data_IF_742935610641
#
_entry.id   IF_742935610641
#
_cell.length_a   1.000
_cell.length_b   1.000
_cell.length_c   1.000
_cell.angle_alpha   90.00
_cell.angle_beta   90.00
_cell.angle_gamma   90.00
#
_symmetry.space_group_name_H-M   'P 1'
#
loop_
_entity.id
_entity.type
_entity.pdbx_description
1 polymer ?
#
# COMPACT_ATOMS: atom_id res chain seq x y z
N UNK A 1 -0.68 22.89 17.08
CA UNK A 1 -0.10 22.00 16.44
C UNK A 1 -1.30 20.42 16.02
N UNK A 2 -1.74 20.37 15.18
CA UNK A 2 -2.36 18.90 14.74
C UNK A 2 -2.04 17.65 15.76
N UNK A 3 -3.53 17.24 15.74
CA UNK A 3 -3.06 15.88 16.46
C UNK A 3 -2.46 14.85 15.91
N UNK A 4 -2.34 14.91 14.74
CA UNK A 4 -1.76 13.98 13.67
C UNK A 4 -0.21 14.75 13.68
N UNK A 5 0.12 16.04 13.53
CA UNK A 5 1.28 16.11 13.82
C UNK A 5 2.17 15.46 15.60
N UNK A 6 1.30 15.40 16.50
CA UNK A 6 1.35 14.72 17.79
C UNK A 6 2.18 13.31 17.55
N UNK A 7 1.09 12.41 16.81
CA UNK A 7 1.52 11.25 16.24
C UNK A 7 2.37 10.85 15.74
N UNK A 8 2.87 11.71 14.88
CA UNK A 8 4.24 11.56 13.97
C UNK A 8 5.39 12.02 14.88
N UNK A 9 5.45 12.91 15.53
CA UNK A 9 7.04 13.57 16.83
C UNK A 9 6.35 13.28 18.16
N UNK A 10 5.79 12.33 18.44
CA UNK A 10 5.88 11.76 20.25
C UNK A 10 7.11 11.07 20.31
N UNK A 11 7.94 11.80 21.03
CA UNK A 11 9.08 11.21 21.59
C UNK A 11 8.74 10.15 22.40
N UNK A 12 7.45 9.46 23.13
CA UNK A 12 7.07 8.47 23.71
C UNK A 12 6.17 7.49 22.81
N UNK A 13 7.59 6.62 21.99
CA UNK A 13 6.73 5.42 21.92
C UNK A 13 6.44 5.20 20.63
N UNK A 14 5.67 6.03 20.10
CA UNK A 14 4.99 5.99 18.93
C UNK A 14 6.23 6.79 17.63
N UNK A 15 6.87 5.63 17.55
CA UNK A 15 8.14 5.21 16.12
C UNK A 15 6.85 5.73 14.57
N UNK A 16 7.69 6.24 13.39
CA UNK A 16 6.67 5.78 12.03
C UNK A 16 7.63 4.48 12.14
N UNK A 17 6.72 4.06 10.93
CA UNK A 17 6.70 2.62 10.54
C UNK A 17 7.70 2.96 9.17
N UNK A 18 7.76 1.79 8.72
CA UNK A 18 8.64 1.67 7.16
C UNK A 18 8.01 3.21 6.62
N UNK A 19 6.28 3.04 5.93
CA UNK A 19 5.71 3.43 5.43
C UNK A 19 5.93 5.28 5.83
N UNK A 20 5.66 5.40 7.30
CA UNK A 20 5.91 7.16 7.58
C UNK A 20 7.09 7.94 7.20
N UNK A 21 7.78 6.92 7.84
CA UNK A 21 8.99 7.07 7.20
C UNK A 21 9.49 7.34 5.90
N UNK A 22 9.26 6.51 4.84
CA UNK A 22 9.61 6.54 3.68
C UNK A 22 8.56 7.93 3.11
N UNK A 23 7.56 8.08 3.36
CA UNK A 23 6.79 9.41 3.43
C UNK A 23 7.44 10.77 3.31
N UNK A 24 7.61 10.84 4.68
CA UNK A 24 8.26 11.87 5.60
C UNK A 24 10.14 11.98 4.58
N UNK A 25 10.74 11.05 4.25
CA UNK A 25 11.65 11.35 3.64
C UNK A 25 11.60 11.62 1.99
N UNK A 26 10.27 11.26 0.92
CA UNK A 26 10.11 11.75 -0.25
C UNK A 26 9.68 13.06 0.06
N UNK A 27 8.90 13.41 0.87
CA UNK A 27 8.20 14.78 1.27
C UNK A 27 8.90 15.63 1.83
N UNK A 28 10.17 15.63 2.65
CA UNK A 28 11.24 16.41 2.82
C UNK A 28 11.97 16.87 1.48
N UNK A 29 12.22 15.65 0.54
CA UNK A 29 12.83 15.14 -0.66
C UNK A 29 12.25 16.45 -1.37
N UNK A 30 11.17 16.98 -1.70
CA UNK A 30 10.26 17.62 -2.27
C UNK A 30 10.15 18.96 -1.80
N UNK A 31 10.31 19.02 -0.78
CA UNK A 31 10.51 20.68 -0.23
C UNK A 31 11.77 21.07 -0.37
N UNK A 32 12.92 20.00 -0.49
CA UNK A 32 14.31 20.99 -0.89
C UNK A 32 14.34 20.63 -2.24
N UNK A 33 13.57 20.48 -2.76
CA UNK A 33 13.57 20.59 -4.55
C UNK A 33 14.03 19.46 -4.95
N UNK A 34 14.33 18.32 -4.74
CA UNK A 34 14.34 16.94 -5.04
C UNK A 34 13.04 16.31 -5.72
N UNK A 35 13.10 16.56 -7.07
CA UNK A 35 11.77 16.02 -7.68
C UNK A 35 11.58 14.99 -8.35
N UNK A 36 12.81 14.51 -8.18
CA UNK A 36 12.47 12.77 -8.87
C UNK A 36 13.17 11.87 -7.42
N UNK A 37 12.43 11.60 -6.55
CA UNK A 37 12.86 10.99 -5.46
C UNK A 37 11.51 10.86 -4.73
N UNK A 38 10.86 9.94 -4.97
CA UNK A 38 9.71 8.67 -4.67
C UNK A 38 9.69 7.69 -4.44
N UNK A 39 8.15 7.25 -3.61
CA UNK A 39 8.21 6.20 -2.90
C UNK A 39 7.82 4.75 -3.92
N UNK A 40 8.80 4.12 -3.30
CA UNK A 40 8.33 2.54 -3.71
C UNK A 40 7.82 1.78 -2.62
N UNK A 41 6.83 0.97 -3.00
CA UNK A 41 5.70 0.07 -2.16
C UNK A 41 6.13 -1.58 -2.68
N UNK A 42 6.01 -2.18 -1.78
CA UNK A 42 5.69 -3.48 -1.59
C UNK A 42 4.19 -3.56 -0.52
N UNK A 43 3.85 -4.75 -0.71
CA UNK A 43 2.66 -4.62 0.38
C UNK A 43 2.69 -4.73 1.89
N UNK A 44 4.11 -5.34 2.35
CA UNK A 44 4.54 -4.75 3.76
C UNK A 44 6.18 -3.90 4.11
N UNK A 45 6.31 -3.18 2.75
CA UNK A 45 7.54 -2.63 2.46
C UNK A 45 7.80 -1.51 1.97
N UNK A 46 8.42 -0.28 2.77
CA UNK A 46 8.20 1.08 1.76
C UNK A 46 10.02 1.35 1.85
N UNK A 47 10.50 1.78 0.83
CA UNK A 47 11.20 2.71 0.45
C UNK A 47 11.66 3.86 -0.68
N UNK A 48 12.79 4.07 -0.91
CA UNK A 48 12.67 5.35 -1.66
C UNK A 48 13.47 5.09 -2.38
N UNK A 49 13.11 5.54 -4.30
CA UNK A 49 13.86 5.42 -4.95
C UNK A 49 13.98 6.75 -5.77
N UNK A 50 15.25 6.65 -6.46
CA UNK A 50 15.21 8.73 -6.93
C UNK A 50 16.28 8.31 -8.37
N UNK A 51 16.69 9.30 -8.79
CA UNK A 51 17.38 9.45 -10.49
C UNK A 51 16.52 8.80 -11.39
N UNK A 52 17.53 9.02 -12.39
CA UNK A 52 17.15 8.03 -13.87
C UNK A 52 17.05 6.79 -13.85
N UNK A 53 18.14 6.05 -13.10
CA UNK A 53 18.76 4.78 -12.78
C UNK A 53 17.22 4.39 -12.16
N UNK A 54 16.41 4.56 -11.12
CA UNK A 54 15.89 4.26 -10.18
C UNK A 54 16.82 3.71 -9.25
N UNK A 55 17.94 4.18 -8.80
CA UNK A 55 18.08 3.82 -7.85
C UNK A 55 17.64 4.22 -6.47
N UNK A 56 18.32 3.15 -5.16
CA UNK A 56 17.21 2.51 -4.39
C UNK A 56 17.74 3.40 -2.86
N UNK A 57 17.07 3.14 -1.99
CA UNK A 57 17.50 3.87 -0.40
C UNK A 57 16.80 3.11 0.37
N UNK A 58 17.23 2.51 1.12
CA UNK A 58 16.29 2.38 2.48
C UNK A 58 16.79 3.23 3.66
N UNK A 59 15.29 3.90 4.40
CA UNK A 59 15.39 4.90 5.14
C UNK A 59 14.82 4.51 6.49
N UNK A 60 14.42 2.74 6.48
CA UNK A 60 14.12 2.40 7.91
C UNK A 60 14.83 0.99 8.33
N UNK A 61 15.25 1.38 9.51
CA UNK A 61 15.79 -0.09 9.58
C UNK A 61 14.74 -0.92 9.32
N UNK A 62 15.25 -2.56 8.66
CA UNK A 62 14.56 -3.53 8.76
C UNK A 62 15.42 -4.76 8.68
N UNK A 63 14.59 -5.29 9.69
CA UNK A 63 15.34 -7.14 9.37
C UNK A 63 15.58 -7.58 10.93
N UNK A 64 16.38 -8.46 10.52
CA UNK A 64 17.50 -9.77 11.37
C UNK A 64 18.36 -8.72 11.84
N UNK A 65 18.71 -8.58 12.83
CA UNK A 65 20.11 -8.22 13.10
C UNK A 65 20.11 -6.57 13.62
N UNK A 66 21.35 -6.45 14.51
CA UNK A 66 21.65 -4.95 14.53
C UNK A 66 21.76 -3.67 13.43
N UNK A 67 21.92 -4.50 12.20
CA UNK A 67 22.25 -3.27 10.88
C UNK A 67 21.50 -2.57 11.09
N UNK A 68 21.99 -1.50 10.97
CA UNK A 68 20.96 -0.01 10.80
C UNK A 68 21.20 0.03 9.16
N UNK A 69 20.36 0.22 8.02
CA UNK A 69 20.49 0.19 7.16
C UNK A 69 20.04 0.97 5.92
N UNK A 70 19.42 2.03 7.20
CA UNK A 70 19.22 3.58 6.52
C UNK A 70 20.41 4.23 5.35
N UNK A 71 20.00 4.82 4.63
CA UNK A 71 20.75 5.64 3.61
C UNK A 71 21.35 4.48 2.52
N UNK A 72 21.51 2.93 2.87
CA UNK A 72 21.72 2.47 2.15
C UNK A 72 21.20 2.02 0.72
N UNK A 73 21.76 1.39 -0.66
CA UNK A 73 20.64 0.59 -1.31
C UNK A 73 20.29 -0.40 -1.03
N UNK A 74 19.05 -0.86 -1.76
CA UNK A 74 18.33 -2.16 -1.58
C UNK A 74 19.33 -3.43 -2.52
N UNK A 75 19.87 -3.93 -1.63
CA UNK A 75 20.73 -5.18 -2.18
C UNK A 75 19.91 -5.89 -3.33
N UNK A 76 21.07 -5.92 -4.31
CA UNK A 76 20.01 -6.58 -5.45
C UNK A 76 19.61 -8.43 -5.17
N UNK A 77 20.42 -9.46 -4.52
CA UNK A 77 20.39 -10.07 -4.21
C UNK A 77 18.68 -9.96 -3.34
N UNK A 78 18.38 -9.17 -2.51
CA UNK A 78 17.32 -9.09 -1.32
C UNK A 78 16.18 -8.57 -2.60
N UNK A 79 16.35 -7.57 -3.35
CA UNK A 79 15.07 -7.28 -4.19
C UNK A 79 14.83 -8.34 -5.25
N UNK A 80 14.92 -9.41 -5.48
CA UNK A 80 14.91 -10.12 -6.07
C UNK A 80 14.27 -11.91 -5.70
N UNK A 81 14.68 -12.03 -4.60
CA UNK A 81 14.55 -13.16 -3.27
C UNK A 81 13.94 -13.12 -2.26
N UNK A 82 13.37 -11.98 -2.02
CA UNK A 82 12.60 -11.55 -0.82
C UNK A 82 11.18 -10.89 -0.99
N UNK A 83 10.43 -11.37 -0.28
CA UNK A 83 8.97 -11.32 -0.80
C UNK A 83 8.64 -9.87 -0.56
N UNK A 84 9.39 -9.48 0.60
CA UNK A 84 9.03 -7.80 0.91
C UNK A 84 9.46 -7.00 0.04
N UNK A 85 10.26 -7.17 -1.04
CA UNK A 85 10.20 -6.42 -2.62
C UNK A 85 9.62 -7.10 -3.93
N UNK A 86 8.63 -8.02 -3.35
CA UNK A 86 8.22 -8.31 -4.02
C UNK A 86 8.68 -9.11 -5.41
N UNK A 87 9.64 -9.36 -5.19
CA UNK A 87 10.56 -9.88 -6.73
C UNK A 87 10.88 -8.61 -7.63
N UNK A 88 11.34 -7.37 -7.14
CA UNK A 88 11.27 -6.64 -7.83
C UNK A 88 10.12 -6.22 -8.44
N UNK A 89 9.24 -6.04 -8.30
CA UNK A 89 8.28 -5.63 -8.71
C UNK A 89 7.24 -4.63 -8.11
N UNK A 90 7.50 -3.79 -7.31
CA UNK A 90 7.00 -2.90 -6.61
C UNK A 90 6.07 -1.77 -7.21
N UNK A 91 5.23 -1.00 -6.24
CA UNK A 91 4.57 0.16 -6.85
C UNK A 91 5.34 0.92 -7.03
N UNK A 92 6.58 1.70 -8.31
CA UNK A 92 6.91 2.46 -7.85
C UNK A 92 6.10 4.27 -8.25
N UNK A 93 5.88 4.94 -7.38
CA UNK A 93 4.55 5.91 -7.21
C UNK A 93 5.06 6.88 -7.94
N UNK A 94 3.89 7.59 -8.66
CA UNK A 94 4.13 8.82 -9.20
C UNK A 94 3.60 9.81 -7.90
N UNK A 95 3.36 10.86 -7.81
CA UNK A 95 2.94 12.13 -7.03
C UNK A 95 1.44 11.65 -6.70
N UNK A 96 0.60 11.55 -7.56
CA UNK A 96 -1.01 10.90 -7.39
C UNK A 96 -0.24 9.56 -6.69
N UNK A 97 -0.16 8.38 -6.52
CA UNK A 97 -0.24 6.96 -6.28
C UNK A 97 0.59 7.35 -4.55
N UNK A 98 1.37 8.68 -4.32
CA UNK A 98 1.42 8.17 -2.89
C UNK A 98 1.06 9.35 -2.31
N UNK A 99 -0.06 10.10 -2.79
CA UNK A 99 -1.35 10.33 -2.09
C UNK A 99 -2.18 9.12 -2.24
N UNK A 100 -2.21 8.23 -2.67
CA UNK A 100 -3.27 7.25 -2.96
C UNK A 100 -3.19 6.26 -1.99
N UNK A 101 -1.54 6.22 -1.55
CA UNK A 101 -1.10 5.13 -0.61
C UNK A 101 -1.12 6.32 0.75
N UNK A 102 -0.96 7.09 0.98
CA UNK A 102 -1.04 7.73 2.18
C UNK A 102 -2.64 7.59 2.43
N UNK A 103 -3.75 7.99 1.32
CA UNK A 103 -5.08 7.64 2.20
C UNK A 103 -5.03 6.19 2.07
N UNK A 104 -4.83 5.33 1.58
CA UNK A 104 -5.35 4.26 1.78
C UNK A 104 -4.83 3.53 3.11
N UNK A 105 -3.39 4.05 4.02
CA UNK A 105 -2.80 4.17 4.75
C UNK A 105 -3.65 4.41 6.03
N UNK A 106 -4.72 5.09 6.30
CA UNK A 106 -5.73 5.76 7.00
C UNK A 106 -6.65 4.35 7.82
N UNK A 107 -5.96 4.08 8.94
CA UNK A 107 -6.08 3.36 9.52
C UNK A 107 -7.34 3.83 10.40
N UNK A 108 -8.64 3.74 10.51
CA UNK A 108 -9.48 4.30 11.99
C UNK A 108 -9.65 3.37 12.86
N UNK A 109 -9.36 2.13 12.67
CA UNK A 109 -8.90 0.81 13.92
C UNK A 109 -8.40 1.39 14.94
N UNK A 110 -7.26 2.67 14.82
CA UNK A 110 -6.12 2.32 15.58
C UNK A 110 -6.61 3.25 16.70
N UNK A 111 -7.57 3.62 16.46
CA UNK A 111 -8.00 4.94 17.86
C UNK A 111 -9.18 5.07 17.97
N UNK A 112 -9.95 4.25 19.51
CA UNK A 112 -11.28 4.31 19.75
C UNK A 112 -11.58 5.89 20.08
N UNK A 113 -11.08 6.94 20.15
CA UNK A 113 -11.61 7.98 20.17
C UNK A 113 -11.98 8.92 18.82
N UNK A 114 -11.90 8.36 17.67
CA UNK A 114 -11.91 8.42 16.51
C UNK A 114 -13.58 7.82 15.83
N UNK A 115 -14.39 8.54 15.40
CA UNK A 115 -15.59 7.82 14.90
C UNK A 115 -15.05 7.14 13.62
N UNK A 116 -14.98 6.15 13.75
CA UNK A 116 -14.60 5.18 12.24
C UNK A 116 -15.53 5.29 11.43
N UNK A 117 -16.53 5.68 11.27
CA UNK A 117 -17.50 5.71 10.05
C UNK A 117 -17.20 6.84 9.92
N UNK A 118 -16.91 7.82 10.05
CA UNK A 118 -17.09 9.04 9.77
C UNK A 118 -15.53 8.73 8.78
N UNK A 119 -14.56 8.73 9.88
CA UNK A 119 -13.10 8.45 8.68
C UNK A 119 -12.65 7.32 7.90
N UNK A 120 -13.92 6.12 8.04
CA UNK A 120 -13.94 5.09 6.64
C UNK A 120 -14.49 6.11 5.57
N UNK A 121 -15.77 7.02 6.09
CA UNK A 121 -16.75 7.56 4.57
C UNK A 121 -15.73 8.50 3.98
N UNK A 122 -14.81 9.00 4.96
CA UNK A 122 -13.76 10.37 4.18
C UNK A 122 -12.95 9.68 3.47
N UNK A 123 -12.14 8.42 3.78
CA UNK A 123 -11.33 7.43 3.37
C UNK A 123 -11.65 7.48 2.05
N UNK A 124 -13.10 6.58 1.98
CA UNK A 124 -13.90 6.25 0.66
C UNK A 124 -14.05 7.19 -0.24
N UNK A 125 -14.64 8.37 0.04
CA UNK A 125 -15.08 9.62 -0.65
C UNK A 125 -13.39 9.85 -1.94
N UNK A 126 -12.25 10.01 -0.54
CA UNK A 126 -10.95 10.37 -1.11
C UNK A 126 -10.34 9.12 -2.02
N UNK A 127 -10.44 8.09 -1.77
CA UNK A 127 -10.21 6.94 -2.62
C UNK A 127 -11.29 6.60 -4.36
N UNK A 128 -12.34 7.29 -4.04
CA UNK A 128 -13.33 7.59 -4.85
C UNK A 128 -12.67 8.89 -6.03
N UNK A 129 -12.33 9.36 -5.24
CA UNK A 129 -11.97 11.00 -5.95
C UNK A 129 -10.68 10.73 -7.02
N UNK A 130 -9.75 9.57 -6.52
CA UNK A 130 -8.40 9.18 -7.12
C UNK A 130 -8.69 7.98 -7.95
N UNK A 131 -9.66 7.24 -8.00
CA UNK A 131 -9.78 6.51 -9.00
C UNK A 131 -10.79 7.07 -9.89
N UNK A 132 -11.19 8.11 -9.97
CA UNK A 132 -11.84 8.89 -11.32
C UNK A 132 -10.74 9.25 -11.79
N UNK A 133 -9.72 10.00 -10.68
CA UNK A 133 -8.69 10.80 -11.95
C UNK A 133 -7.66 9.27 -12.17
N UNK A 134 -8.13 8.31 -12.50
CA UNK A 134 -7.00 6.91 -12.72
C UNK A 134 -5.84 6.66 -11.60
N UNK A 135 -5.69 7.42 -10.70
CA UNK A 135 -4.35 7.27 -9.90
C UNK A 135 -4.76 6.14 -9.04
N UNK A 136 -5.53 4.98 -9.31
CA UNK A 136 -5.67 3.84 -8.89
C UNK A 136 -5.15 3.06 -9.57
N UNK A 137 -5.02 3.02 -10.74
CA UNK A 137 -5.15 2.18 -12.44
C UNK A 137 -3.74 1.60 -12.15
N UNK A 138 -2.54 1.78 -11.41
CA UNK A 138 -1.86 0.81 -11.00
C UNK A 138 -1.33 0.39 -9.72
N UNK A 139 -2.22 0.66 -9.03
CA UNK A 139 -2.04 0.77 -7.47
C UNK A 139 -3.14 -0.61 -6.77
N UNK A 140 -3.19 -1.63 -7.05
CA UNK A 140 -3.81 -3.05 -6.51
C UNK A 140 -4.17 -2.92 -4.98
N UNK A 141 -3.16 -2.86 -4.13
CA UNK A 141 -3.58 -2.40 -2.88
C UNK A 141 -4.87 -1.39 -1.91
N UNK A 142 -4.26 -0.39 -3.06
CA UNK A 142 -5.76 0.67 -3.16
C UNK A 142 -6.60 0.69 -3.85
N UNK A 143 -6.95 -0.29 -4.67
CA UNK A 143 -8.07 -0.79 -4.95
C UNK A 143 -8.68 -1.71 -4.60
N UNK A 144 -7.82 -2.37 -3.22
CA UNK A 144 -8.40 -3.45 -2.58
C UNK A 144 -9.09 -2.96 -1.25
N UNK A 145 -8.27 -1.61 -1.11
CA UNK A 145 -8.92 -1.02 0.03
C UNK A 145 -10.14 -0.10 -0.29
N UNK A 146 -10.41 0.19 -1.40
CA UNK A 146 -11.33 0.81 -1.89
C UNK A 146 -12.54 -0.32 -1.69
N UNK A 147 -12.50 -1.26 -2.35
CA UNK A 147 -13.20 -2.66 -2.13
C UNK A 147 -13.94 -3.18 -1.11
N UNK A 148 -13.02 -3.02 -0.19
CA UNK A 148 -13.16 -3.42 1.58
C UNK A 148 -14.43 -2.36 1.89
N UNK A 149 -14.10 -1.35 1.83
CA UNK A 149 -14.85 0.18 2.04
C UNK A 149 -16.21 -0.01 1.08
N UNK A 150 -16.61 -0.36 0.04
CA UNK A 150 -17.40 -0.86 -0.50
C UNK A 150 -18.68 -2.15 -0.28
N UNK A 151 -17.74 -2.84 0.58
CA UNK A 151 -18.39 -3.78 0.40
C UNK A 151 -19.03 -3.80 2.06
N UNK A 152 -18.53 -2.81 2.95
CA UNK A 152 -18.80 -2.47 4.01
C UNK A 152 -20.49 -1.06 3.97
N UNK A 153 -20.33 -0.15 3.07
CA UNK A 153 -20.75 0.54 2.52
C UNK A 153 -20.88 1.02 1.13
N UNK A 154 -21.87 0.50 0.28
CA UNK A 154 -21.85 0.39 -1.20
C UNK A 154 -21.60 1.92 -1.29
N UNK A 155 -21.56 2.83 -2.64
CA UNK A 155 -21.98 4.17 -3.02
C UNK A 155 -22.89 3.57 -4.15
N UNK A 156 -23.62 4.53 -4.50
CA UNK A 156 -24.47 4.53 -5.28
C UNK A 156 -23.75 5.25 -6.32
N UNK A 157 -24.42 4.52 -7.56
CA UNK A 157 -23.64 4.55 -8.88
C UNK A 157 -22.56 3.83 -8.91
N UNK A 158 -22.26 3.68 -8.37
CA UNK A 158 -20.57 2.88 -8.42
C UNK A 158 -20.28 1.47 -8.72
N UNK A 159 -19.28 0.85 -9.61
CA UNK A 159 -18.51 -0.43 -9.15
C UNK A 159 -19.16 -0.86 -8.24
N UNK A 160 -19.50 -2.64 -8.27
CA UNK A 160 -19.66 -2.96 -7.02
C UNK A 160 -18.07 -3.42 -6.39
N UNK A 161 -18.38 -3.80 -5.19
CA UNK A 161 -16.54 -4.61 -4.92
C UNK A 161 -16.19 -5.39 -5.18
N UNK A 162 -16.68 -6.24 -5.58
CA UNK A 162 -16.27 -7.67 -6.44
C UNK A 162 -15.62 -7.18 -7.69
N UNK A 163 -16.39 -6.00 -8.26
CA UNK A 163 -15.80 -5.23 -9.84
C UNK A 163 -14.40 -4.97 -9.58
N UNK A 164 -14.48 -4.23 -8.52
CA UNK A 164 -12.99 -3.55 -7.68
C UNK A 164 -12.02 -4.48 -7.43
N UNK A 165 -12.49 -5.71 -6.71
CA UNK A 165 -11.81 -6.57 -6.48
C UNK A 165 -10.85 -7.79 -7.84
N UNK A 166 -11.83 -7.36 -8.79
CA UNK A 166 -11.28 -8.50 -10.07
C UNK A 166 -10.55 -7.23 -10.74
N UNK A 167 -10.71 -5.89 -10.68
CA UNK A 167 -9.59 -4.62 -11.48
C UNK A 167 -8.46 -5.31 -10.86
N UNK A 168 -8.06 -4.83 -8.98
CA UNK A 168 -6.95 -5.44 -8.24
C UNK A 168 -6.24 -6.83 -8.78
N UNK A 169 -6.75 -7.43 -8.90
CA UNK A 169 -6.38 -8.76 -9.59
C UNK A 169 -6.00 -8.57 -10.98
N UNK A 170 -7.16 -8.05 -11.73
CA UNK A 170 -5.87 -7.47 -12.93
C UNK A 170 -4.84 -6.62 -13.19
N UNK A 171 -4.87 -5.83 -12.53
CA UNK A 171 -3.74 -4.84 -12.47
C UNK A 171 -2.75 -5.49 -11.79
N UNK A 172 -2.69 -6.19 -11.01
CA UNK A 172 -1.14 -7.30 -10.12
C UNK A 172 -0.96 -8.61 -11.32
N UNK A 173 -1.62 -9.15 -12.34
CA UNK A 173 -1.93 -10.01 -13.24
C UNK A 173 -0.87 -8.72 -14.76
N UNK A 174 -1.14 -7.98 -14.63
CA UNK A 174 -0.95 -7.36 -16.06
C UNK A 174 0.75 -6.59 -16.16
N UNK A 175 0.15 -5.66 -14.73
CA UNK A 175 1.22 -4.19 -14.36
C UNK A 175 2.59 -5.17 -13.54
N UNK A 176 2.12 -6.15 -13.14
CA UNK A 176 3.20 -6.93 -11.81
C UNK A 176 3.64 -7.90 -12.04
N UNK A 177 3.01 -8.73 -13.28
CA UNK A 177 3.38 -10.07 -13.71
C UNK A 177 3.14 -11.01 -12.34
N UNK A 178 2.08 -10.33 -11.72
CA UNK A 178 1.33 -11.48 -11.02
C UNK A 178 2.64 -12.07 -9.45
N UNK A 179 3.23 -10.44 -8.93
CA UNK A 179 3.96 -11.09 -7.79
C UNK A 179 2.92 -10.13 -6.11
N UNK A 180 2.53 -9.45 -6.56
CA UNK A 180 1.43 -8.87 -5.37
C UNK A 180 0.57 -10.23 -4.92
N UNK A 181 0.45 -10.02 -3.53
CA UNK A 181 -0.43 -11.41 -2.74
C UNK A 181 -1.56 -10.98 -2.53
N UNK A 182 -1.50 -9.50 -1.50
CA UNK A 182 -2.85 -8.61 -1.13
C UNK A 182 -4.34 -8.99 -2.22
N UNK A 183 -4.09 -8.79 -3.26
CA UNK A 183 -5.44 -8.87 -4.32
C UNK A 183 -6.05 -10.14 -4.24
N UNK A 184 -4.92 -11.21 -4.15
CA UNK A 184 -5.70 -12.58 -3.64
C UNK A 184 -6.41 -12.69 -2.62
N UNK A 185 -5.58 -11.97 -1.11
CA UNK A 185 -6.21 -12.10 -0.06
C UNK A 185 -7.50 -10.94 0.55
N UNK A 186 -7.61 -9.88 -0.14
CA UNK A 186 -8.58 -9.36 -0.40
C UNK A 186 -9.71 -10.15 -1.10
N UNK A 187 -9.66 -10.62 -2.31
CA UNK A 187 -10.86 -11.60 -2.97
C UNK A 187 -11.00 -12.50 -1.84
N UNK A 188 -10.13 -13.57 -1.25
CA UNK A 188 -10.47 -14.37 -0.77
C UNK A 188 -11.43 -14.24 0.73
N UNK A 189 -10.85 -13.31 1.22
CA UNK A 189 -11.70 -12.63 2.21
C UNK A 189 -13.19 -12.16 2.13
N UNK A 190 -13.44 -11.17 1.13
CA UNK A 190 -14.60 -11.28 0.49
C UNK A 190 -15.35 -12.45 0.08
N UNK A 191 -15.22 -13.35 -0.49
CA UNK A 191 -15.54 -14.49 -0.61
C UNK A 191 -15.88 -15.27 0.64
N UNK A 192 -15.06 -15.48 1.84
CA UNK A 192 -14.94 -15.95 2.76
C UNK A 192 -16.23 -15.32 3.33
N UNK A 193 -16.55 -14.05 3.49
CA UNK A 193 -17.45 -12.77 4.36
C UNK A 193 -18.97 -13.32 3.34
N UNK A 194 -18.80 -13.60 2.47
CA UNK A 194 -20.01 -14.21 1.11
C UNK A 194 -20.46 -15.48 1.34
N UNK A 195 -19.81 -16.44 2.46
CA UNK A 195 -19.88 -18.12 2.52
C UNK A 195 -19.87 -18.80 1.37
N UNK A 196 -18.85 -18.31 0.29
CA UNK A 196 -18.15 -19.34 -1.25
C UNK A 196 -16.56 -19.69 -0.52
N UNK A 197 -16.88 -20.73 0.73
CA UNK A 197 -15.78 -21.22 1.42
C UNK A 197 -14.34 -21.94 0.20
N UNK A 198 -15.29 -22.62 -0.92
CA UNK A 198 -14.45 -23.08 -2.36
C UNK A 198 -14.16 -21.76 -2.92
N UNK A 199 -14.46 -21.02 -3.63
CA UNK A 199 -13.68 -19.76 -4.36
C UNK A 199 -12.72 -18.65 -3.22
N UNK A 200 -13.13 -18.95 -2.04
CA UNK A 200 -12.07 -18.33 -0.72
C UNK A 200 -11.14 -19.16 -0.70
N UNK A 201 -10.44 -20.65 -0.54
CA UNK A 201 -9.47 -21.47 -0.82
C UNK A 201 -8.91 -21.57 -1.97
N UNK A 202 -9.68 -21.33 -3.25
CA UNK A 202 -9.30 -20.84 -4.08
C UNK A 202 -8.14 -20.00 -4.30
N UNK A 203 -8.72 -18.89 -3.51
CA UNK A 203 -7.92 -17.59 -4.00
C UNK A 203 -6.61 -17.64 -2.90
N UNK A 204 -6.78 -18.37 -1.63
CA UNK A 204 -6.13 -18.25 -0.64
C UNK A 204 -4.92 -18.94 -1.45
N UNK A 205 -5.10 -20.06 -2.04
CA UNK A 205 -4.26 -21.19 -2.52
C UNK A 205 -3.45 -20.23 -3.92
N UNK A 206 -3.89 -19.20 -4.46
CA UNK A 206 -3.18 -18.57 -5.25
C UNK A 206 -2.26 -17.59 -4.72
N UNK A 207 -2.30 -16.65 -3.55
CA UNK A 207 -1.91 -15.95 -2.64
C UNK A 207 -0.73 -16.73 -2.52
N UNK A 208 -0.48 -17.96 -1.64
CA UNK A 208 0.21 -19.38 -1.56
C UNK A 208 1.27 -19.33 -2.60
N UNK A 209 0.57 -19.07 -3.80
CA UNK A 209 1.44 -19.42 -5.25
C UNK A 209 2.25 -18.35 -5.39
N UNK A 210 1.94 -16.97 -5.20
CA UNK A 210 2.63 -15.91 -5.85
C UNK A 210 3.99 -15.99 -4.21
N UNK A 211 3.72 -16.27 -3.39
CA UNK A 211 4.95 -16.19 -2.33
C UNK A 211 5.89 -17.39 -2.45
N UNK A 212 5.49 -18.52 -3.46
CA UNK A 212 6.61 -19.38 -3.64
C UNK A 212 7.00 -19.18 -4.34
N UNK A 213 7.37 -17.94 -5.36
CA UNK A 213 8.10 -17.35 -6.61
C UNK A 213 9.30 -16.86 -6.53
#
# INVERSE_FOLDING_TARGET
MNKFTKYVLSSKGNKLDCFGVAFAVVAGCQVLGFKDVHLALSEDHAWVVFGENRDTAEVTWHGKGNEDKRGQPVEPTKIHDAWLYVGNKPVICSRQEEVASLVSSINFAISPSLDSLEVGSMQQELLWMLYDMGHLDKYPMALGNLADLEEIAPTKDRPACHEIFDEALSVDRTTYNNHHVYPYTYVAGYRYRKKDFKGAMKAWAQAASVVKR
#
